data_IF_084760400008
#
_entry.id   IF_084760400008
#
_cell.length_a   1.000
_cell.length_b   1.000
_cell.length_c   1.000
_cell.angle_alpha   90.00
_cell.angle_beta   90.00
_cell.angle_gamma   90.00
#
_symmetry.space_group_name_H-M   'P 1'
#
loop_
_entity.id
_entity.type
_entity.pdbx_description
1 polymer ?
#
# COMPACT_ATOMS: atom_id res chain seq x y z
N UNK A 1 -14.37 2.35 1.06
CA UNK A 1 -12.86 2.65 0.62
C UNK A 1 -12.75 3.43 -0.21
N UNK A 2 -11.75 4.40 -0.25
CA UNK A 2 -11.56 5.34 -0.93
C UNK A 2 -10.00 5.05 -1.73
N UNK A 3 -10.24 5.01 -3.16
CA UNK A 3 -9.33 4.18 -3.65
C UNK A 3 -9.34 4.53 -5.22
N UNK A 4 -7.71 4.89 -5.78
CA UNK A 4 -7.53 5.45 -6.83
C UNK A 4 -8.33 4.79 -8.38
N UNK A 5 -8.94 5.41 -8.87
CA UNK A 5 -9.51 5.65 -10.52
C UNK A 5 -8.88 6.15 -11.40
N UNK A 6 -8.51 5.83 -12.52
CA UNK A 6 -8.37 4.65 -12.62
C UNK A 6 -7.39 4.25 -11.46
N UNK A 7 -7.54 3.14 -11.33
CA UNK A 7 -6.78 2.28 -9.85
C UNK A 7 -6.16 0.43 -10.43
N UNK A 8 -5.63 -0.08 -9.72
CA UNK A 8 -5.47 -1.84 -9.53
C UNK A 8 -6.66 -2.22 -9.41
N UNK A 9 -6.73 -2.90 -10.09
CA UNK A 9 -8.14 -3.82 -10.11
C UNK A 9 -7.94 -4.81 -9.08
N UNK A 10 -6.97 -5.67 -9.21
CA UNK A 10 -6.61 -7.08 -8.07
C UNK A 10 -7.56 -6.43 -6.53
N UNK A 11 -7.01 -4.97 -6.35
CA UNK A 11 -7.27 -4.53 -4.64
C UNK A 11 -8.69 -4.35 -5.29
N UNK A 12 -9.30 -3.71 -6.14
CA UNK A 12 -10.52 -3.55 -6.15
C UNK A 12 -11.78 -4.53 -5.77
N UNK A 13 -11.45 -5.93 -7.04
CA UNK A 13 -11.91 -6.47 -6.77
C UNK A 13 -11.99 -7.35 -5.10
N UNK A 14 -10.83 -7.11 -4.79
CA UNK A 14 -10.15 -7.90 -3.60
C UNK A 14 -11.25 -7.16 -2.13
N UNK A 15 -11.77 -5.57 -2.08
CA UNK A 15 -12.47 -5.01 -1.26
C UNK A 15 -13.82 -5.10 -1.79
N UNK A 16 -14.58 -5.12 -2.76
CA UNK A 16 -15.69 -5.75 -2.94
C UNK A 16 -16.20 -7.00 -2.80
N UNK A 17 -15.49 -7.76 -2.98
CA UNK A 17 -15.44 -9.35 -2.31
C UNK A 17 -15.82 -8.91 -0.65
N UNK A 18 -15.00 -8.15 -0.45
CA UNK A 18 -14.57 -8.11 1.35
C UNK A 18 -16.24 -7.39 2.07
N UNK A 19 -17.20 -6.70 0.50
CA UNK A 19 -18.06 -6.12 0.85
C UNK A 19 -17.80 -5.11 0.96
N UNK A 20 -17.02 -4.16 0.77
CA UNK A 20 -16.80 -2.79 0.71
C UNK A 20 -17.58 -2.33 -0.25
N UNK A 21 -17.97 -0.74 0.18
CA UNK A 21 -18.46 0.35 -0.73
C UNK A 21 -16.81 1.02 -1.39
N UNK A 22 -16.69 0.92 -2.87
CA UNK A 22 -15.23 1.27 -3.52
C UNK A 22 -16.15 2.51 -3.70
N UNK A 23 -15.53 3.92 -3.42
CA UNK A 23 -15.42 5.02 -3.63
C UNK A 23 -14.39 5.88 -4.63
N UNK A 24 -14.05 6.29 -5.83
CA UNK A 24 -13.64 6.44 -6.28
C UNK A 24 -12.37 7.60 -5.98
N UNK A 25 -11.22 7.52 -5.86
CA UNK A 25 -10.01 9.03 -6.02
C UNK A 25 -9.91 9.02 -7.68
N UNK A 26 -10.47 9.83 -7.93
CA UNK A 26 -9.73 10.12 -9.19
C UNK A 26 -8.57 10.81 -9.87
N UNK A 27 -7.52 10.27 -10.71
CA UNK A 27 -6.50 10.20 -10.79
C UNK A 27 -5.75 10.61 -12.36
N UNK A 28 -5.19 11.84 -12.54
CA UNK A 28 -4.48 11.98 -13.92
C UNK A 28 -3.58 12.17 -13.91
N UNK A 29 -3.14 12.11 -15.43
CA UNK A 29 -1.75 12.43 -15.20
C UNK A 29 -1.00 13.89 -15.40
N UNK A 30 -1.91 15.07 -15.63
CA UNK A 30 -1.62 16.21 -15.68
C UNK A 30 -1.44 16.76 -13.82
N UNK A 31 -2.55 16.62 -13.11
CA UNK A 31 -2.67 17.27 -12.11
C UNK A 31 -2.69 16.03 -10.76
N UNK A 32 -2.45 14.65 -10.98
CA UNK A 32 -2.24 13.92 -10.01
C UNK A 32 -3.32 13.07 -9.31
N UNK A 33 -3.47 13.17 -7.77
CA UNK A 33 -4.46 12.67 -6.98
C UNK A 33 -5.50 14.07 -6.73
N UNK A 34 -6.97 13.58 -7.14
CA UNK A 34 -8.13 14.69 -6.54
C UNK A 34 -8.23 14.42 -4.90
N UNK A 35 -7.67 14.62 -3.96
CA UNK A 35 -8.09 14.12 -2.75
C UNK A 35 -9.08 15.49 -1.95
N UNK A 36 -9.97 15.15 -2.89
CA UNK A 36 -11.63 15.55 -2.16
C UNK A 36 -12.19 14.56 -1.23
N UNK A 37 -11.96 14.54 0.00
CA UNK A 37 -12.72 13.06 0.84
C UNK A 37 -14.53 12.94 0.18
N UNK A 38 -14.92 12.08 0.10
CA UNK A 38 -16.38 11.55 0.29
C UNK A 38 -17.30 12.08 0.99
N UNK A 39 -18.24 12.05 1.03
CA UNK A 39 -19.37 12.09 2.08
C UNK A 39 -20.24 10.86 1.64
N UNK A 40 -20.28 9.76 3.10
CA UNK A 40 -19.54 9.94 4.31
C UNK A 40 -18.07 9.35 3.85
N UNK A 41 -17.54 9.82 5.04
CA UNK A 41 -15.97 9.90 5.17
C UNK A 41 -15.67 8.45 4.58
N UNK A 42 -14.49 8.20 4.14
CA UNK A 42 -13.70 7.03 4.04
C UNK A 42 -13.35 6.48 5.90
N UNK A 43 -13.75 5.11 5.82
CA UNK A 43 -12.51 4.18 6.78
C UNK A 43 -11.84 3.84 6.54
N UNK A 44 -10.86 3.48 5.04
CA UNK A 44 -10.22 2.88 4.68
C UNK A 44 -9.75 3.84 3.23
N UNK A 45 -8.43 4.07 3.03
CA UNK A 45 -8.27 4.76 1.69
C UNK A 45 -6.85 4.13 1.32
N UNK A 46 -6.86 3.49 -0.16
CA UNK A 46 -5.68 2.69 -1.13
C UNK A 46 -5.74 3.88 -1.95
N UNK A 47 -3.92 3.75 -1.40
CA UNK A 47 -2.93 4.16 -2.73
C UNK A 47 -1.81 3.33 -3.17
N UNK A 48 -1.24 4.07 -4.58
CA UNK A 48 -0.01 3.60 -5.03
C UNK A 48 0.86 4.59 -5.19
N UNK A 49 1.37 5.14 -4.09
CA UNK A 49 2.08 6.92 -4.00
C UNK A 49 3.54 6.48 -4.63
N UNK A 50 3.87 5.47 -4.83
CA UNK A 50 5.89 5.35 -5.73
C UNK A 50 6.19 5.42 -7.21
N UNK A 51 4.58 4.71 -7.65
CA UNK A 51 4.46 4.38 -8.78
C UNK A 51 2.89 3.92 -9.07
N UNK A 52 2.07 4.58 -9.63
CA UNK A 52 0.59 4.64 -9.46
C UNK A 52 0.02 3.89 -10.74
N UNK A 53 -0.32 2.59 -10.74
CA UNK A 53 -1.04 2.00 -10.92
C UNK A 53 -2.46 2.46 -11.68
N UNK A 54 -2.55 2.45 -13.27
CA UNK A 54 -1.68 2.05 -14.37
C UNK A 54 -1.14 3.30 -15.07
N UNK A 55 -1.04 4.44 -14.35
CA UNK A 55 -0.58 5.52 -14.92
C UNK A 55 1.24 6.15 -14.87
N UNK A 56 1.53 5.01 -13.80
CA UNK A 56 3.39 5.46 -13.60
C UNK A 56 3.67 6.37 -13.21
N UNK A 57 2.57 7.17 -12.48
CA UNK A 57 2.98 8.32 -12.06
C UNK A 57 3.41 8.41 -10.67
N UNK A 58 4.50 9.30 -10.07
CA UNK A 58 4.66 9.33 -8.48
C UNK A 58 3.28 10.55 -7.86
N UNK A 59 3.27 10.09 -6.73
CA UNK A 59 2.61 10.58 -5.88
C UNK A 59 3.43 12.01 -5.23
N UNK A 60 3.28 13.32 -5.24
CA UNK A 60 4.12 14.40 -4.99
C UNK A 60 3.66 14.47 -3.58
N UNK A 61 4.91 15.24 -2.84
CA UNK A 61 5.06 15.30 -1.53
C UNK A 61 3.65 16.22 -1.15
N UNK A 62 3.22 17.07 -1.46
CA UNK A 62 2.09 18.03 -1.43
C UNK A 62 0.75 17.15 -1.21
N UNK A 63 1.15 16.20 -1.76
CA UNK A 63 -0.43 15.05 -2.03
C UNK A 63 -0.27 14.20 -1.21
N UNK A 64 0.87 13.14 -0.69
CA UNK A 64 1.21 12.58 0.90
C UNK A 64 0.51 13.17 1.88
N UNK A 65 1.08 14.73 1.82
CA UNK A 65 1.30 15.33 3.65
C UNK A 65 -0.69 15.58 3.59
N UNK A 66 -1.46 16.03 2.56
CA UNK A 66 -2.73 16.27 2.30
C UNK A 66 -3.88 15.00 2.22
N UNK A 67 -3.14 13.61 1.95
CA UNK A 67 -3.97 12.29 2.42
C UNK A 67 -3.31 12.01 3.53
N UNK A 68 -2.43 12.42 4.22
CA UNK A 68 -2.23 12.12 5.76
C UNK A 68 -3.35 13.12 6.89
N UNK A 69 -3.58 14.12 6.12
CA UNK A 69 -4.22 15.08 6.78
C UNK A 69 -6.13 14.33 6.58
N UNK A 70 -6.09 14.42 5.50
CA UNK A 70 -7.27 13.85 5.23
C UNK A 70 -8.01 11.93 6.27
N UNK A 71 -6.70 11.50 5.91
CA UNK A 71 -6.95 10.31 6.75
C UNK A 71 -7.17 10.23 8.70
N UNK A 72 -6.21 11.52 9.10
CA UNK A 72 -6.46 11.93 10.58
C UNK A 72 -7.60 12.24 10.41
N UNK A 73 -8.25 12.84 10.10
CA UNK A 73 -9.33 13.79 10.13
C UNK A 73 -10.79 12.91 10.14
N UNK A 74 -10.47 11.80 9.26
CA UNK A 74 -11.14 11.03 9.25
C UNK A 74 -11.25 9.88 9.55
N UNK A 75 -10.51 9.65 10.87
CA UNK A 75 -10.35 8.49 11.35
C UNK A 75 -9.70 7.48 10.66
N UNK A 76 -9.52 7.62 9.45
CA UNK A 76 -9.25 6.62 8.07
C UNK A 76 -7.45 6.07 8.35
N UNK A 77 -7.97 4.22 7.82
CA UNK A 77 -6.72 3.46 7.77
C UNK A 77 -5.93 4.00 6.07
N UNK A 78 -4.75 3.76 6.01
CA UNK A 78 -4.11 4.55 4.41
C UNK A 78 -3.43 2.71 4.30
N UNK A 79 -3.61 2.20 3.32
CA UNK A 79 -2.96 1.05 2.90
C UNK A 79 -2.23 1.88 1.56
N UNK A 80 -0.88 2.54 1.86
CA UNK A 80 0.09 2.57 1.33
C UNK A 80 1.14 1.37 0.11
N UNK A 81 0.11 0.56 -0.71
CA UNK A 81 0.58 -0.25 -1.70
C UNK A 81 1.93 0.06 -2.51
N UNK A 82 3.00 -0.37 -1.85
CA UNK A 82 4.26 -0.29 -2.73
C UNK A 82 5.02 -1.53 -3.04
N UNK A 83 4.08 -1.56 -4.45
CA UNK A 83 4.83 -2.80 -5.38
C UNK A 83 6.41 -2.78 -6.11
N UNK A 84 6.29 -1.30 -6.68
CA UNK A 84 7.48 -0.89 -7.27
C UNK A 84 8.50 0.30 -6.95
N UNK A 85 8.49 0.61 -5.44
CA UNK A 85 9.15 2.00 -5.16
C UNK A 85 10.98 1.70 -5.41
N UNK A 86 10.96 0.46 -5.38
CA UNK A 86 12.61 0.31 -5.52
C UNK A 86 12.55 0.63 -7.36
N UNK A 87 11.90 0.41 -8.40
CA UNK A 87 12.18 0.39 -9.67
C UNK A 87 12.18 2.32 -10.13
N UNK A 88 12.83 3.14 -9.42
CA UNK A 88 13.08 4.26 -9.99
C UNK A 88 14.91 4.73 -11.15
N UNK A 89 14.52 4.69 -12.20
CA UNK A 89 15.35 4.78 -13.12
C UNK A 89 15.77 6.79 -12.90
N UNK A 90 15.40 7.81 -12.39
CA UNK A 90 15.51 9.17 -12.25
C UNK A 90 15.03 9.57 -11.47
N UNK A 91 16.04 10.41 -10.49
CA UNK A 91 15.06 11.78 -9.67
C UNK A 91 15.15 11.07 -7.96
N UNK A 92 15.35 12.22 -7.46
CA UNK A 92 15.41 11.43 -5.91
C UNK A 92 14.27 10.68 -5.27
N UNK A 93 14.21 9.68 -3.91
CA UNK A 93 13.10 8.82 -3.71
C UNK A 93 12.38 9.85 -3.29
N UNK A 94 11.13 9.92 -3.06
CA UNK A 94 10.39 10.45 -2.31
C UNK A 94 9.56 9.65 -1.27
N UNK A 95 9.97 10.02 0.13
CA UNK A 95 9.81 8.99 0.93
C UNK A 95 8.53 7.83 0.99
N UNK A 96 8.45 7.09 1.21
CA UNK A 96 7.11 6.60 1.93
C UNK A 96 6.20 7.09 2.54
N UNK A 97 4.78 6.99 2.36
CA UNK A 97 3.69 7.53 3.43
C UNK A 97 3.85 7.26 4.67
N UNK A 98 4.36 6.05 4.84
CA UNK A 98 4.40 5.17 6.40
C UNK A 98 5.50 5.97 6.86
N UNK A 99 6.76 6.21 6.02
CA UNK A 99 7.48 7.10 7.18
C UNK A 99 7.86 8.52 7.46
N UNK A 100 6.17 9.33 7.15
CA UNK A 100 5.94 10.82 7.09
C UNK A 100 4.96 10.31 8.31
N UNK A 101 3.97 9.53 8.31
CA UNK A 101 2.75 8.85 9.73
C UNK A 101 2.99 9.05 10.91
N UNK A 102 2.69 10.18 11.85
CA UNK A 102 2.81 10.36 12.67
C UNK A 102 1.65 10.01 13.76
N UNK A 103 0.43 9.60 13.08
CA UNK A 103 -0.73 9.08 13.76
C UNK A 103 -0.91 7.55 13.92
N UNK A 104 -0.20 6.80 13.19
CA UNK A 104 -0.12 5.46 12.85
C UNK A 104 -1.19 4.73 12.77
N UNK A 105 -1.54 5.40 11.17
CA UNK A 105 -2.76 5.17 10.38
C UNK A 105 -2.19 4.60 8.68
N UNK A 106 -0.89 4.55 8.82
CA UNK A 106 -0.24 3.81 7.59
C UNK A 106 0.08 2.66 7.77
N UNK A 107 -0.42 1.42 6.50
CA UNK A 107 -0.44 0.51 6.65
C UNK A 107 0.58 0.40 5.74
N UNK A 108 1.64 0.24 5.59
CA UNK A 108 2.69 -0.39 4.11
C UNK A 108 2.49 -1.76 3.49
N UNK A 109 2.19 -1.73 2.40
CA UNK A 109 2.44 -3.39 1.91
C UNK A 109 3.17 -3.75 0.59
N UNK A 110 4.20 -4.29 1.24
CA UNK A 110 5.66 -4.27 0.12
C UNK A 110 5.36 -5.56 -0.61
N UNK A 111 6.32 -6.03 -1.85
CA UNK A 111 6.27 -6.99 -2.36
C UNK A 111 7.83 -7.20 -2.74
N UNK A 112 8.34 -8.75 -2.48
CA UNK A 112 9.83 -9.41 -3.23
C UNK A 112 9.74 -9.80 -4.30
N UNK A 113 8.42 -9.90 -4.98
CA UNK A 113 8.49 -10.72 -5.94
C UNK A 113 8.43 -9.84 -7.37
N UNK A 114 9.20 -9.00 -7.55
CA UNK A 114 9.28 -8.27 -8.36
C UNK A 114 11.08 -7.50 -8.14
N UNK A 115 11.96 -7.75 -7.08
CA UNK A 115 12.82 -7.38 -7.40
C UNK A 115 14.03 -8.63 -7.27
N UNK A 116 12.97 -9.81 -6.82
CA UNK A 116 13.84 -11.46 -7.17
C UNK A 116 13.15 -12.10 -8.49
N UNK A 117 11.85 -12.51 -8.65
CA UNK A 117 11.61 -13.32 -9.18
C UNK A 117 9.67 -12.94 -9.10
N UNK A 118 8.33 -13.52 -9.91
CA UNK A 118 7.36 -12.98 -9.49
C UNK A 118 6.92 -14.57 -8.89
N UNK A 119 7.34 -15.61 -8.95
CA UNK A 119 7.33 -16.90 -8.83
C UNK A 119 7.02 -16.87 -6.97
N UNK A 120 7.51 -16.00 -6.64
CA UNK A 120 8.30 -16.15 -5.06
C UNK A 120 6.95 -15.92 -4.17
N UNK A 121 6.35 -15.09 -4.88
CA UNK A 121 4.81 -14.83 -4.11
C UNK A 121 5.06 -14.39 -2.36
N UNK A 122 6.48 -13.73 -1.79
CA UNK A 122 6.46 -13.15 -0.61
C UNK A 122 6.51 -11.77 -1.44
N UNK A 123 5.37 -11.43 0.01
CA UNK A 123 5.54 -9.80 0.58
C UNK A 123 5.58 -9.35 1.82
N UNK A 124 5.54 -8.09 2.01
CA UNK A 124 5.39 -8.05 4.04
C UNK A 124 4.32 -6.84 4.14
N UNK A 125 4.26 -6.82 5.06
CA UNK A 125 3.02 -5.53 5.51
C UNK A 125 4.13 -5.04 7.02
N UNK A 126 4.25 -3.37 6.97
CA UNK A 126 4.40 -2.75 8.37
C UNK A 126 2.90 -2.08 8.51
N UNK A 127 2.56 -2.80 10.05
CA UNK A 127 1.45 -2.68 10.30
C UNK A 127 1.69 -2.15 11.76
N UNK A 128 0.68 -0.70 12.19
CA UNK A 128 0.34 -0.19 13.13
C UNK A 128 0.11 -1.36 14.12
N UNK A 129 0.46 -0.87 15.49
CA UNK A 129 0.43 -1.63 16.68
C UNK A 129 -0.41 -2.55 17.04
N UNK A 130 -1.67 -1.95 16.40
CA UNK A 130 -3.22 -2.18 17.27
C UNK A 130 -3.57 -3.18 16.06
N UNK A 131 -3.62 -3.55 14.94
CA UNK A 131 -3.36 -3.83 13.82
C UNK A 131 -2.73 -5.37 13.76
N UNK A 132 -1.82 -5.07 14.31
CA UNK A 132 -0.72 -6.29 14.19
C UNK A 132 -1.06 -8.19 14.97
N UNK A 133 -2.16 -7.98 16.32
CA UNK A 133 -2.72 -9.20 16.83
C UNK A 133 -4.14 -9.54 15.61
N UNK A 134 -4.91 -8.27 15.16
CA UNK A 134 -6.07 -8.68 14.87
C UNK A 134 -5.62 -9.31 13.53
N UNK A 135 -4.87 -9.16 12.70
CA UNK A 135 -4.19 -9.41 11.30
C UNK A 135 -3.52 -10.76 11.39
N UNK A 136 -3.00 -11.16 12.62
CA UNK A 136 -2.05 -12.19 12.75
C UNK A 136 -3.47 -13.61 12.67
N UNK A 137 -4.36 -13.14 13.62
CA UNK A 137 -6.05 -13.89 13.68
C UNK A 137 -6.62 -14.18 12.64
N UNK A 138 -6.35 -12.99 12.08
CA UNK A 138 -7.25 -13.41 10.65
C UNK A 138 -6.08 -14.16 9.63
N UNK A 139 -4.42 -13.66 9.63
CA UNK A 139 -4.09 -14.69 9.07
C UNK A 139 -4.40 -16.39 9.26
N UNK A 140 -4.32 -16.50 10.14
CA UNK A 140 -4.36 -17.91 11.03
C UNK A 140 -5.88 -18.27 10.54
N UNK A 141 -6.75 -17.63 10.96
CA UNK A 141 -8.00 -18.10 10.42
C UNK A 141 -8.31 -18.36 9.36
N UNK A 142 -7.48 -17.74 8.47
CA UNK A 142 -8.08 -18.14 6.93
C UNK A 142 -7.39 -19.12 6.28
N UNK A 143 -6.18 -19.26 7.12
CA UNK A 143 -4.84 -20.21 6.88
C UNK A 143 -3.84 -20.05 5.57
N UNK A 144 -3.77 -18.11 5.43
CA UNK A 144 -3.05 -17.78 4.80
C UNK A 144 -1.59 -17.69 5.29
N UNK A 145 -0.39 -18.25 4.79
CA UNK A 145 0.58 -18.10 5.17
C UNK A 145 1.71 -18.15 4.24
N UNK A 146 2.92 -17.20 4.28
CA UNK A 146 3.45 -17.63 3.25
C UNK A 146 4.64 -18.72 3.27
N UNK A 147 5.11 -19.58 2.06
CA UNK A 147 5.88 -20.65 2.33
C UNK A 147 7.25 -20.53 2.97
N UNK A 148 7.03 -21.41 3.50
CA UNK A 148 8.41 -21.41 4.93
C UNK A 148 9.82 -21.85 4.67
N UNK A 149 9.72 -22.29 3.46
CA UNK A 149 10.91 -22.22 3.22
C UNK A 149 11.47 -21.48 2.24
N UNK A 150 10.49 -20.95 1.33
CA UNK A 150 10.66 -19.50 0.54
C UNK A 150 11.20 -18.25 1.68
N UNK A 151 10.86 -18.15 2.86
CA UNK A 151 11.18 -17.15 3.78
C UNK A 151 12.52 -17.24 4.31
N UNK A 152 12.83 -18.74 4.63
CA UNK A 152 14.18 -18.82 4.96
C UNK A 152 15.23 -18.42 3.55
N UNK A 153 15.06 -19.32 2.64
CA UNK A 153 16.17 -18.47 1.65
C UNK A 153 15.84 -17.39 1.18
N UNK A 154 14.76 -16.70 1.69
CA UNK A 154 14.72 -15.17 1.19
C UNK A 154 15.65 -14.24 2.69
N UNK A 155 15.44 -15.10 3.88
CA UNK A 155 16.44 -14.14 4.89
C UNK A 155 17.56 -14.67 5.03
N UNK A 156 18.39 -16.05 3.94
CA UNK A 156 19.84 -16.30 3.86
C UNK A 156 20.32 -15.10 2.92
N UNK A 157 19.38 -15.20 1.55
CA UNK A 157 19.70 -14.32 0.30
C UNK A 157 19.98 -12.55 0.83
N UNK A 158 18.80 -12.54 1.97
CA UNK A 158 19.15 -10.74 2.32
C UNK A 158 20.61 -10.82 3.58
N UNK A 159 20.85 -11.47 4.45
CA UNK A 159 21.61 -12.06 5.41
C UNK A 159 22.88 -11.79 4.80
N UNK A 160 22.75 -12.55 3.67
CA UNK A 160 23.91 -12.79 2.64
C UNK A 160 24.55 -11.66 1.79
N UNK A 161 23.91 -10.41 2.16
CA UNK A 161 24.40 -9.16 1.67
C UNK A 161 23.59 -9.36 0.21
N UNK A 162 22.89 -10.10 -0.83
CA UNK A 162 22.89 -10.59 -2.26
C UNK A 162 21.46 -9.37 -2.82
N UNK A 163 20.73 -8.61 -1.48
CA UNK A 163 19.85 -7.75 -2.34
C UNK A 163 20.18 -6.27 -1.86
#
# INVERSE_FOLDING_TARGET
VWMEEPGYYGAKAAFTVAGARVLPIPVDQERGWYLEPPDPLPRLIYVTPACQHPLGITMRMEERLRLLDIAETANSWVIEDDFDGEYRFQGRPVPAIQSMDRSGRVIYVGTFAKLLFPALRLGFMVLPQELAGRIVNALSTTGQFAPLLLQAALADFITEGHM
#
